data_IF_034577317876
#
_entry.id   IF_034577317876
#
_cell.length_a   1.000
_cell.length_b   1.000
_cell.length_c   1.000
_cell.angle_alpha   90.00
_cell.angle_beta   90.00
_cell.angle_gamma   90.00
#
_symmetry.space_group_name_H-M   'P 1'
#
loop_
_entity.id
_entity.type
_entity.pdbx_description
1 polymer ?
#
# COMPACT_ATOMS: atom_id res chain seq x y z
N UNK A 1 16.43 2.28 -3.42
CA UNK A 1 15.88 2.38 -4.77
C UNK A 1 15.63 3.65 -5.72
N UNK A 2 16.18 4.08 -6.79
CA UNK A 2 16.25 5.05 -7.73
C UNK A 2 15.07 4.98 -8.77
N UNK A 3 14.40 6.18 -8.09
CA UNK A 3 13.10 6.18 -9.14
C UNK A 3 13.00 7.41 -10.16
N UNK A 4 13.72 8.36 -9.72
CA UNK A 4 13.29 9.71 -10.19
C UNK A 4 14.38 10.16 -11.51
N UNK A 5 14.84 9.08 -11.40
CA UNK A 5 15.77 9.33 -12.31
C UNK A 5 15.37 8.88 -13.89
N UNK A 6 14.23 8.04 -13.62
CA UNK A 6 13.01 7.33 -14.46
C UNK A 6 12.00 8.59 -15.35
N UNK A 7 12.02 9.63 -14.69
CA UNK A 7 11.44 10.73 -15.08
C UNK A 7 12.10 12.01 -15.62
N UNK A 8 13.32 11.83 -14.86
CA UNK A 8 14.17 13.16 -15.24
C UNK A 8 14.65 12.52 -16.52
N UNK A 9 14.60 11.63 -17.01
CA UNK A 9 15.31 11.25 -18.21
C UNK A 9 14.36 11.14 -19.48
N UNK A 10 12.98 11.55 -19.34
CA UNK A 10 11.63 10.96 -20.10
C UNK A 10 11.46 12.12 -19.89
N UNK A 11 11.54 13.25 -19.26
CA UNK A 11 11.06 14.95 -19.87
C UNK A 11 11.05 15.46 -21.08
N UNK A 12 10.13 16.20 -21.88
CA UNK A 12 9.58 16.81 -23.00
C UNK A 12 9.56 14.98 -23.93
N UNK A 13 9.24 14.38 -23.30
CA UNK A 13 8.98 12.86 -24.53
C UNK A 13 7.92 11.91 -23.72
N UNK A 14 7.20 12.15 -23.02
CA UNK A 14 6.28 11.67 -22.66
C UNK A 14 4.64 12.36 -22.45
N UNK A 15 3.79 11.79 -23.48
CA UNK A 15 2.45 12.25 -23.32
C UNK A 15 1.32 11.34 -22.41
N UNK A 16 0.80 12.42 -21.74
CA UNK A 16 -0.23 12.02 -20.78
C UNK A 16 -1.22 11.73 -21.28
N UNK A 17 -1.48 9.76 -20.43
CA UNK A 17 -2.77 9.09 -21.12
C UNK A 17 -3.11 7.84 -20.39
N UNK A 18 -4.08 8.20 -19.82
CA UNK A 18 -4.94 7.17 -18.80
C UNK A 18 -5.11 5.47 -19.68
N UNK A 19 -4.64 5.99 -21.38
CA UNK A 19 -5.28 4.60 -21.72
C UNK A 19 -3.75 4.62 -22.82
N UNK A 20 -3.38 3.06 -23.34
CA UNK A 20 -2.31 3.15 -23.65
C UNK A 20 -1.58 2.50 -23.50
N UNK A 21 -0.23 2.50 -23.25
CA UNK A 21 0.72 1.65 -22.08
C UNK A 21 0.60 1.88 -20.96
N UNK A 22 0.48 3.70 -20.79
CA UNK A 22 0.33 4.15 -19.37
C UNK A 22 1.79 4.57 -18.62
N UNK A 23 2.86 3.28 -19.30
CA UNK A 23 3.91 3.23 -19.01
C UNK A 23 5.41 3.59 -19.70
N UNK A 24 4.43 4.56 -20.62
CA UNK A 24 5.72 5.06 -21.58
C UNK A 24 6.30 4.39 -22.70
N UNK A 25 6.36 2.88 -22.91
CA UNK A 25 6.64 2.33 -23.88
C UNK A 25 5.66 2.33 -25.38
N UNK A 26 4.46 3.23 -25.47
CA UNK A 26 4.45 3.85 -26.57
C UNK A 26 4.82 5.40 -26.85
N UNK A 27 5.09 5.84 -26.05
CA UNK A 27 5.13 7.46 -25.49
C UNK A 27 4.19 8.08 -24.60
N UNK A 28 3.39 7.20 -24.14
CA UNK A 28 2.02 7.69 -23.68
C UNK A 28 2.68 7.16 -21.76
N UNK A 29 1.60 7.69 -20.95
CA UNK A 29 1.95 7.79 -19.98
C UNK A 29 1.18 8.38 -18.80
N UNK A 30 0.66 7.69 -17.18
CA UNK A 30 -0.19 8.64 -16.95
C UNK A 30 0.97 8.04 -15.43
N UNK A 31 0.21 8.80 -14.20
CA UNK A 31 1.19 9.15 -13.11
C UNK A 31 0.91 7.64 -12.66
N UNK A 32 0.46 6.68 -12.05
CA UNK A 32 1.15 5.63 -11.61
C UNK A 32 1.73 4.37 -12.45
N UNK A 33 1.13 4.95 -13.79
CA UNK A 33 1.72 3.53 -14.99
C UNK A 33 3.70 4.02 -14.73
N UNK A 34 3.83 5.53 -14.96
CA UNK A 34 5.14 5.96 -14.67
C UNK A 34 5.95 5.41 -13.58
N UNK A 35 5.28 5.70 -12.15
CA UNK A 35 5.89 5.48 -10.97
C UNK A 35 5.97 3.65 -11.06
N UNK A 36 5.05 3.02 -11.65
CA UNK A 36 5.21 1.41 -11.82
C UNK A 36 6.32 1.35 -12.74
N UNK A 37 6.44 1.85 -13.26
CA UNK A 37 7.96 1.28 -14.63
C UNK A 37 8.98 1.99 -13.80
N UNK A 38 8.99 3.02 -13.16
CA UNK A 38 10.30 3.21 -12.50
C UNK A 38 10.69 2.86 -11.37
N UNK A 39 10.00 1.70 -10.76
CA UNK A 39 10.19 1.08 -9.74
C UNK A 39 10.46 -0.43 -10.73
N UNK A 40 9.82 -0.96 -11.55
CA UNK A 40 10.12 -2.25 -12.23
C UNK A 40 11.52 -2.06 -12.79
N UNK A 41 12.03 -0.86 -13.67
CA UNK A 41 13.42 -0.47 -14.00
C UNK A 41 14.55 -0.30 -12.49
N UNK A 42 14.02 -0.18 -12.01
CA UNK A 42 14.90 0.42 -10.75
C UNK A 42 14.84 -1.52 -9.60
N UNK A 43 14.00 -2.50 -10.06
CA UNK A 43 14.19 -4.01 -9.67
C UNK A 43 13.15 -3.89 -8.84
N UNK A 44 12.44 -3.90 -8.60
CA UNK A 44 10.76 -4.14 -8.20
C UNK A 44 10.05 -4.94 -9.00
N UNK A 45 9.50 -5.72 -8.29
CA UNK A 45 8.41 -7.27 -8.82
C UNK A 45 7.11 -6.73 -8.65
N UNK A 46 6.60 -6.39 -9.90
CA UNK A 46 5.32 -5.99 -9.89
C UNK A 46 4.52 -6.54 -10.87
N UNK A 47 3.53 -7.26 -10.50
CA UNK A 47 2.75 -7.39 -11.93
C UNK A 47 1.69 -6.17 -12.66
N UNK A 48 1.71 -6.19 -13.61
CA UNK A 48 0.92 -5.67 -14.40
C UNK A 48 1.31 -4.22 -14.35
N UNK A 49 -0.04 -3.23 -14.46
CA UNK A 49 -0.02 -1.61 -13.95
C UNK A 49 -0.78 -1.19 -13.00
N UNK A 50 -0.03 -0.90 -11.80
CA UNK A 50 -1.46 -1.17 -10.66
C UNK A 50 -1.98 0.62 -10.99
N UNK A 51 -3.19 0.99 -10.48
CA UNK A 51 -3.66 2.27 -10.25
C UNK A 51 -3.27 2.62 -8.84
N UNK A 52 -3.75 3.87 -8.67
CA UNK A 52 -3.37 4.80 -7.19
C UNK A 52 -3.70 4.10 -6.27
N UNK A 53 -5.14 3.17 -6.82
CA UNK A 53 -6.18 1.94 -5.45
C UNK A 53 -5.08 0.82 -5.25
N UNK A 54 -4.28 0.53 -6.18
CA UNK A 54 -3.54 -0.50 -5.42
C UNK A 54 -2.41 -0.27 -5.55
N UNK A 55 -1.46 0.73 -6.09
CA UNK A 55 0.46 0.84 -6.07
C UNK A 55 0.67 0.27 -4.53
N UNK A 56 0.08 1.38 -3.28
CA UNK A 56 0.54 0.82 -2.30
C UNK A 56 0.88 -0.80 -1.79
N UNK A 57 -0.10 -1.50 -2.31
CA UNK A 57 0.37 -3.21 -2.11
C UNK A 57 1.66 -3.37 -2.50
N UNK A 58 1.75 -2.70 -3.91
CA UNK A 58 3.20 -3.04 -4.45
C UNK A 58 4.29 -2.11 -3.87
N UNK A 59 3.95 -1.23 -3.31
CA UNK A 59 5.26 -0.86 -2.89
C UNK A 59 5.46 -1.71 -1.63
N UNK A 60 4.50 -1.97 -0.36
CA UNK A 60 4.97 -2.08 0.66
C UNK A 60 5.55 -3.78 0.40
N UNK A 61 4.79 -4.52 -0.55
CA UNK A 61 5.76 -5.69 -1.41
C UNK A 61 7.21 -5.69 -1.77
N UNK A 62 7.31 -4.64 -1.79
CA UNK A 62 8.95 -4.38 -2.25
C UNK A 62 9.98 -3.97 -1.43
N UNK A 63 9.33 -3.46 -0.84
CA UNK A 63 10.30 -2.99 0.35
C UNK A 63 10.32 -1.67 0.92
N UNK A 64 8.90 -1.09 0.47
CA UNK A 64 8.75 0.61 0.78
C UNK A 64 7.65 0.43 2.17
N UNK A 65 7.93 1.14 3.14
CA UNK A 65 7.03 1.63 3.94
C UNK A 65 6.41 3.01 4.09
N UNK A 66 5.30 3.13 4.53
CA UNK A 66 4.29 4.18 5.01
C UNK A 66 5.01 4.85 6.06
N UNK A 67 5.27 6.40 5.58
CA UNK A 67 6.14 7.13 6.60
C UNK A 67 5.37 8.38 6.82
N UNK A 68 4.37 9.01 6.23
CA UNK A 68 3.37 9.74 6.72
C UNK A 68 1.78 9.41 6.26
N UNK A 69 0.97 9.47 7.00
CA UNK A 69 -0.55 10.21 5.85
C UNK A 69 -1.22 10.84 6.98
N UNK A 70 -1.78 11.92 5.85
CA UNK A 70 -2.32 12.88 6.12
C UNK A 70 -1.75 13.78 7.52
N UNK A 71 0.12 14.25 7.14
CA UNK A 71 0.84 14.65 8.23
C UNK A 71 2.10 15.14 7.51
N UNK A 72 2.60 16.18 7.86
CA UNK A 72 4.24 16.51 7.80
C UNK A 72 5.31 15.56 7.82
N UNK A 73 6.13 15.46 7.05
CA UNK A 73 7.06 14.58 6.57
C UNK A 73 8.66 15.27 6.07
N UNK A 74 9.11 14.70 6.87
CA UNK A 74 11.01 15.00 6.02
C UNK A 74 11.31 14.14 4.45
N UNK A 75 10.89 15.26 3.88
CA UNK A 75 11.22 14.66 2.37
C UNK A 75 12.52 14.36 1.77
N UNK A 76 12.39 13.48 1.22
CA UNK A 76 13.96 12.77 0.32
C UNK A 76 13.70 12.25 -1.13
N UNK A 77 14.68 12.31 -1.32
CA UNK A 77 14.95 12.25 -2.84
C UNK A 77 14.07 10.71 -2.63
N UNK A 78 13.35 10.37 -3.87
CA UNK A 78 12.84 9.50 -4.38
C UNK A 78 11.58 8.72 -3.20
N UNK A 79 11.04 9.85 -1.92
CA UNK A 79 9.86 9.17 -1.76
C UNK A 79 8.65 9.59 -2.25
N UNK A 80 7.77 8.34 -2.38
CA UNK A 80 6.35 8.59 -3.24
C UNK A 80 4.96 8.91 -2.50
N UNK A 81 4.84 10.59 -3.10
CA UNK A 81 3.97 10.64 -3.01
C UNK A 81 2.57 10.74 -3.70
N UNK A 82 1.29 9.82 -2.69
CA UNK A 82 0.40 9.19 -3.20
C UNK A 82 -0.98 10.31 -2.41
N UNK A 83 -1.85 10.38 -3.76
CA UNK A 83 -3.15 11.48 -3.06
C UNK A 83 -4.11 10.79 -3.78
N UNK A 84 -5.76 11.15 -3.12
CA UNK A 84 -6.55 11.22 -3.22
C UNK A 84 -7.71 12.00 -2.87
N UNK A 85 -8.40 12.65 -3.73
CA UNK A 85 -9.33 13.71 -3.86
C UNK A 85 -10.63 12.90 -3.22
N UNK A 86 -10.47 11.79 -2.68
CA UNK A 86 -11.88 10.95 -1.46
C UNK A 86 -11.23 11.17 -0.14
N UNK A 87 -11.74 10.06 0.48
CA UNK A 87 -11.88 10.01 2.16
C UNK A 87 -10.06 8.98 2.45
N UNK A 88 -9.76 8.30 1.09
CA UNK A 88 -8.77 7.19 1.19
C UNK A 88 -8.63 6.88 0.13
N UNK A 89 -6.96 5.98 -0.10
CA UNK A 89 -6.76 5.49 -1.68
C UNK A 89 -7.88 4.67 -2.32
N UNK A 90 -8.82 3.86 -1.03
CA UNK A 90 -9.67 3.29 -2.06
C UNK A 90 -10.63 4.12 -3.17
N UNK A 91 -10.64 5.68 -2.97
CA UNK A 91 -11.10 6.40 -4.05
C UNK A 91 -10.39 7.12 -4.66
N UNK A 92 -9.23 6.81 -4.87
CA UNK A 92 -8.26 7.70 -5.87
C UNK A 92 -8.28 6.94 -7.23
N UNK A 93 -9.30 6.15 -7.44
CA UNK A 93 -9.21 5.43 -9.04
C UNK A 93 -9.28 6.68 -10.43
N UNK A 94 -8.85 6.47 -11.08
CA UNK A 94 -8.88 7.39 -12.42
C UNK A 94 -8.64 8.86 -11.94
N UNK A 95 -9.42 9.67 -12.12
CA UNK A 95 -9.35 10.85 -11.93
C UNK A 95 -8.91 11.62 -10.47
N UNK A 96 -9.35 10.66 -9.98
CA UNK A 96 -9.76 11.21 -8.21
C UNK A 96 -8.48 10.64 -7.18
N UNK A 97 -7.58 10.29 -8.11
CA UNK A 97 -6.00 10.22 -6.99
C UNK A 97 -4.65 10.63 -8.37
N UNK A 98 -3.91 10.95 -7.66
CA UNK A 98 -2.64 11.20 -8.51
C UNK A 98 -1.41 10.34 -7.78
N UNK A 99 -0.20 10.79 -8.29
CA UNK A 99 1.12 9.97 -7.48
C UNK A 99 2.53 10.30 -8.58
N UNK A 100 3.23 10.76 -7.66
CA UNK A 100 4.77 10.97 -8.37
C UNK A 100 5.60 10.95 -7.03
N UNK A 101 6.85 11.46 -7.05
CA UNK A 101 7.70 11.44 -5.76
C UNK A 101 8.80 12.59 -5.92
N UNK A 102 9.06 12.57 -4.55
CA UNK A 102 10.07 14.02 -4.59
C UNK A 102 11.20 13.90 -4.95
N UNK A 103 12.06 14.55 -5.57
CA UNK A 103 12.94 14.54 -6.25
C UNK A 103 14.18 15.11 -5.23
N UNK A 104 13.74 15.89 -3.91
CA UNK A 104 14.49 16.48 -3.14
C UNK A 104 13.75 16.88 -1.49
N UNK A 105 13.79 18.02 -1.05
CA UNK A 105 13.22 18.60 0.43
C UNK A 105 12.02 19.09 -0.18
N UNK A 106 11.57 20.11 -1.75
CA UNK A 106 11.21 21.13 -2.21
C UNK A 106 10.64 20.74 -3.20
N UNK A 107 11.13 19.51 -4.65
CA UNK A 107 10.68 19.73 -5.88
C UNK A 107 9.75 18.37 -6.11
N UNK A 108 9.05 18.18 -6.47
CA UNK A 108 7.74 17.11 -6.48
C UNK A 108 7.96 16.76 -8.06
N UNK A 109 8.43 15.57 -8.69
CA UNK A 109 8.48 15.63 -9.94
C UNK A 109 7.04 14.07 -10.17
N UNK A 110 5.70 14.47 -11.42
CA UNK A 110 5.32 13.60 -11.75
C UNK A 110 4.71 13.49 -12.93
N UNK A 111 4.20 12.33 -13.89
CA UNK A 111 3.44 12.19 -15.11
C UNK A 111 2.09 13.15 -14.85
N UNK A 112 1.64 13.91 -15.28
CA UNK A 112 0.42 14.76 -15.13
C UNK A 112 -0.54 15.19 -16.00
N UNK A 113 -1.46 15.56 -16.07
CA UNK A 113 -2.14 16.45 -16.97
C UNK A 113 -2.58 17.84 -17.10
N UNK A 114 -1.29 18.52 -16.75
CA UNK A 114 -1.34 19.97 -15.97
C UNK A 114 -1.57 20.69 -17.82
N UNK A 115 -0.57 19.90 -18.69
CA UNK A 115 -0.79 20.55 -20.29
C UNK A 115 -2.19 20.32 -20.76
N UNK A 116 -3.40 19.69 -19.93
CA UNK A 116 -4.70 19.34 -20.90
C UNK A 116 -3.78 18.02 -22.09
N UNK A 117 -2.54 17.05 -22.19
CA UNK A 117 -2.02 15.75 -22.89
C UNK A 117 -1.53 16.70 -23.90
N UNK A 118 -0.79 17.97 -23.69
CA UNK A 118 -0.28 18.36 -24.97
C UNK A 118 0.89 16.89 -25.14
N UNK A 119 1.74 16.95 -26.51
CA UNK A 119 2.56 16.02 -27.19
C UNK A 119 3.42 16.22 -26.28
N UNK A 120 4.30 15.25 -25.67
CA UNK A 120 5.91 15.33 -24.44
C UNK A 120 5.93 16.00 -23.54
N UNK A 121 4.50 16.61 -23.13
CA UNK A 121 4.40 17.33 -21.73
C UNK A 121 4.25 16.84 -20.38
N UNK A 122 4.03 15.47 -20.33
CA UNK A 122 3.33 14.76 -19.27
C UNK A 122 4.17 14.75 -17.95
N UNK A 123 5.62 14.56 -17.88
CA UNK A 123 6.03 15.09 -17.19
C UNK A 123 6.48 16.09 -16.39
N UNK A 124 6.13 16.52 -15.03
CA UNK A 124 6.25 17.96 -14.51
C UNK A 124 6.94 17.91 -13.47
N UNK A 125 7.60 19.43 -13.31
CA UNK A 125 8.70 19.47 -11.99
C UNK A 125 7.71 20.40 -11.78
N UNK A 126 7.00 20.59 -10.23
CA UNK A 126 6.82 21.04 -8.69
C UNK A 126 7.33 21.87 -7.99
N UNK A 127 7.32 22.72 -7.16
CA UNK A 127 7.95 22.96 -6.30
C UNK A 127 6.77 22.40 -4.93
N UNK A 128 7.11 21.35 -4.16
CA UNK A 128 6.29 20.88 -3.69
C UNK A 128 5.18 21.81 -2.79
N UNK A 129 5.12 22.13 -1.64
CA UNK A 129 4.41 23.43 -1.40
C UNK A 129 3.45 24.39 -2.49
N UNK A 130 3.59 24.66 -3.87
CA UNK A 130 2.99 25.34 -4.14
C UNK A 130 2.15 24.27 -5.13
N UNK A 131 2.19 23.11 -5.48
CA UNK A 131 1.65 21.92 -5.61
C UNK A 131 0.53 21.49 -5.07
N UNK A 132 1.40 21.16 -3.76
CA UNK A 132 -0.01 21.09 -2.66
C UNK A 132 -1.20 21.98 -2.59
N UNK A 133 -0.49 23.39 -2.33
CA UNK A 133 -1.41 24.07 -2.25
C UNK A 133 -2.84 24.08 -3.16
N UNK A 134 -2.21 23.90 -4.64
CA UNK A 134 -2.96 24.06 -5.39
C UNK A 134 -3.75 22.85 -5.23
N UNK A 135 -3.31 21.78 -5.23
CA UNK A 135 -4.08 20.46 -4.87
C UNK A 135 -5.44 20.27 -3.77
N UNK A 136 -5.06 21.01 -2.70
CA UNK A 136 -6.07 21.57 -1.40
C UNK A 136 -6.98 22.45 -2.33
N UNK A 137 -6.80 23.50 -3.19
CA UNK A 137 -8.00 24.42 -3.38
C UNK A 137 -8.64 23.60 -4.04
N UNK A 138 -8.27 22.24 -5.29
CA UNK A 138 -8.99 21.65 -6.04
C UNK A 138 -9.78 20.21 -5.28
N UNK A 139 -9.46 20.42 -3.60
CA UNK A 139 -10.19 19.21 -2.50
C UNK A 139 -9.26 18.12 -2.15
N UNK A 140 -8.02 18.53 -2.68
CA UNK A 140 -7.03 17.13 -2.33
C UNK A 140 -7.93 16.76 -0.25
N UNK A 141 -7.69 15.33 -0.07
CA UNK A 141 -8.18 15.75 1.17
C UNK A 141 -7.54 14.17 1.64
N UNK A 142 -6.68 13.33 0.91
CA UNK A 142 -5.90 12.20 1.22
C UNK A 142 -4.58 12.33 0.95
N UNK A 143 -3.48 12.32 1.52
CA UNK A 143 -1.92 11.87 1.42
C UNK A 143 -1.48 10.89 2.08
N UNK A 144 -0.88 10.05 1.10
CA UNK A 144 0.35 9.06 1.97
C UNK A 144 1.84 8.98 1.29
N UNK A 145 2.67 9.09 1.79
CA UNK A 145 4.08 9.01 2.00
C UNK A 145 4.86 7.34 2.10
N UNK A 146 5.50 7.59 0.99
CA UNK A 146 6.44 5.86 1.02
C UNK A 146 7.27 6.41 0.97
N UNK A 147 8.21 5.30 1.28
CA UNK A 147 9.95 5.75 1.31
C UNK A 147 10.17 4.28 1.32
N UNK A 148 11.33 3.67 0.42
CA UNK A 148 12.15 2.76 -0.29
C UNK A 148 12.82 2.23 1.65
N UNK A 149 12.59 1.53 1.99
CA UNK A 149 13.53 0.92 3.78
C UNK A 149 14.84 0.42 3.21
N UNK A 150 14.83 -0.45 2.10
CA UNK A 150 15.96 -1.46 1.68
C UNK A 150 15.42 -2.62 2.04
N UNK A 151 14.25 -3.30 2.63
CA UNK A 151 14.03 -4.47 2.92
C UNK A 151 12.97 -5.17 1.68
N UNK A 152 13.26 -5.44 1.08
CA UNK A 152 12.36 -5.94 -0.01
C UNK A 152 11.82 -7.49 0.57
N UNK A 153 10.47 -7.45 0.82
CA UNK A 153 9.88 -9.14 1.25
C UNK A 153 10.68 -10.00 0.00
N UNK A 154 11.40 -10.55 -0.14
CA UNK A 154 11.52 -11.55 -1.39
C UNK A 154 11.75 -12.46 -0.45
N UNK A 155 10.05 -13.13 -0.98
CA UNK A 155 9.73 -14.42 -1.37
C UNK A 155 10.70 -14.83 -1.88
N UNK A 156 11.85 -15.65 -0.98
CA UNK A 156 12.71 -16.45 -1.68
C UNK A 156 14.37 -16.44 -1.12
N UNK A 157 13.84 -16.33 -0.15
CA UNK A 157 15.84 -16.71 0.45
C UNK A 157 15.28 -16.85 2.24
N UNK A 158 16.09 -17.71 2.63
CA UNK A 158 16.04 -18.25 3.71
C UNK A 158 17.31 -17.84 4.57
N UNK A 159 16.90 -16.00 4.92
CA UNK A 159 17.33 -15.21 5.91
C UNK A 159 16.60 -15.43 7.33
N UNK A 160 17.50 -16.50 8.52
CA UNK A 160 17.09 -15.82 9.73
C UNK A 160 16.81 -14.66 10.06
N UNK A 161 15.40 -14.06 10.11
CA UNK A 161 15.21 -12.33 9.97
C UNK A 161 15.11 -12.56 11.88
N UNK A 162 15.87 -12.89 12.75
CA UNK A 162 15.58 -12.16 14.48
C UNK A 162 14.50 -11.91 14.43
N UNK A 163 13.54 -12.03 15.17
CA UNK A 163 12.85 -10.94 15.70
C UNK A 163 11.04 -11.06 14.19
N UNK A 164 11.22 -11.38 13.20
CA UNK A 164 9.42 -11.90 12.63
C UNK A 164 9.31 -12.40 12.99
N UNK A 165 7.46 -12.21 13.44
CA UNK A 165 6.76 -13.37 13.63
C UNK A 165 5.46 -13.53 12.61
N UNK A 166 5.70 -14.53 12.21
CA UNK A 166 4.25 -14.59 11.29
C UNK A 166 3.09 -14.99 12.31
N UNK A 167 1.86 -14.34 11.93
CA UNK A 167 0.71 -14.73 12.43
C UNK A 167 -0.25 -15.35 11.79
N UNK A 168 -0.59 -16.32 12.00
CA UNK A 168 -1.88 -17.20 11.55
C UNK A 168 -2.92 -16.95 12.57
N UNK A 169 -3.99 -17.35 11.43
CA UNK A 169 -5.26 -17.41 11.72
C UNK A 169 -6.43 -17.62 10.30
N UNK A 170 -7.54 -18.91 10.60
CA UNK A 170 -8.70 -18.80 10.01
C UNK A 170 -9.49 -17.80 9.56
N UNK A 171 -9.66 -17.29 8.42
CA UNK A 171 -10.70 -16.49 7.35
C UNK A 171 -12.19 -17.19 7.84
N UNK A 172 -12.97 -16.60 8.30
CA UNK A 172 -14.51 -16.37 8.53
C UNK A 172 -14.76 -15.89 7.73
N UNK A 173 -14.45 -15.07 6.70
CA UNK A 173 -15.16 -14.55 5.36
C UNK A 173 -14.15 -13.49 4.78
N UNK A 174 -14.24 -13.34 3.57
CA UNK A 174 -14.05 -12.68 2.34
C UNK A 174 -15.09 -11.40 1.81
N UNK A 175 -14.58 -10.46 1.95
CA UNK A 175 -15.42 -9.43 1.79
C UNK A 175 -15.26 -8.39 0.68
N UNK A 176 -15.72 -7.94 -0.39
CA UNK A 176 -15.20 -6.88 -0.96
C UNK A 176 -15.84 -5.83 -0.56
N UNK A 177 -15.15 -4.71 0.18
CA UNK A 177 -14.89 -3.33 0.33
C UNK A 177 -14.17 -2.61 -0.18
N UNK A 178 -15.32 -1.07 -0.71
CA UNK A 178 -14.83 -0.34 -1.38
C UNK A 178 -13.64 -0.33 -2.89
N UNK A 179 -14.07 -1.87 -3.21
CA UNK A 179 -13.00 -2.18 -4.19
C UNK A 179 -12.05 -2.99 -3.88
N UNK A 180 -11.60 -3.41 -2.17
CA UNK A 180 -10.43 -3.87 -1.93
C UNK A 180 -10.90 -5.15 -1.35
N UNK A 181 -10.52 -6.13 -1.23
CA UNK A 181 -10.69 -7.46 -0.99
C UNK A 181 -10.04 -7.82 0.51
N UNK A 182 -10.80 -7.86 1.57
CA UNK A 182 -10.53 -7.96 2.70
C UNK A 182 -10.75 -9.42 3.37
N UNK A 183 -10.02 -9.26 4.01
CA UNK A 183 -10.41 -10.78 4.98
C UNK A 183 -10.98 -10.71 6.58
N UNK A 184 -11.88 -11.19 6.90
CA UNK A 184 -12.55 -11.21 8.23
C UNK A 184 -11.77 -12.34 8.68
N UNK A 185 -11.75 -12.14 10.29
CA UNK A 185 -11.35 -12.72 11.20
C UNK A 185 -11.90 -12.43 12.18
N UNK A 186 -13.07 -13.09 12.70
CA UNK A 186 -13.72 -13.16 14.40
C UNK A 186 -12.40 -13.16 15.48
N UNK A 187 -11.85 -13.59 15.29
CA UNK A 187 -10.25 -14.01 16.66
C UNK A 187 -9.70 -12.62 16.22
N UNK A 188 -9.44 -11.57 15.44
CA UNK A 188 -8.91 -10.40 14.97
C UNK A 188 -9.55 -9.25 15.67
N UNK A 189 -11.15 -9.47 15.09
CA UNK A 189 -11.91 -7.60 14.81
C UNK A 189 -12.85 -8.99 15.55
N UNK A 190 -13.61 -7.83 16.09
CA UNK A 190 -15.42 -8.80 16.61
C UNK A 190 -16.25 -8.64 15.62
N UNK A 191 -17.36 -9.30 15.88
CA UNK A 191 -18.63 -9.60 15.01
C UNK A 191 -19.02 -8.06 14.94
N UNK A 192 -19.52 -7.75 14.18
CA UNK A 192 -19.93 -6.34 14.23
C UNK A 192 -19.46 -4.59 14.33
N UNK A 193 -17.83 -4.80 14.00
CA UNK A 193 -16.65 -3.78 13.83
C UNK A 193 -17.49 -3.48 12.70
N UNK A 194 -17.09 -2.22 12.34
CA UNK A 194 -16.54 -1.82 10.45
C UNK A 194 -15.83 -2.26 10.43
N UNK A 195 -16.00 -3.13 9.64
CA UNK A 195 -14.68 -3.75 8.53
C UNK A 195 -13.66 -3.08 7.89
N UNK A 196 -14.13 -1.83 7.28
CA UNK A 196 -13.74 -0.93 6.81
C UNK A 196 -12.40 -0.11 7.29
N UNK A 197 -12.34 -0.32 8.36
CA UNK A 197 -11.01 0.52 9.11
C UNK A 197 -10.15 -0.67 9.88
N UNK A 198 -10.40 -2.18 10.01
CA UNK A 198 -10.16 -3.08 10.85
C UNK A 198 -9.82 -4.38 9.72
N UNK A 199 -10.38 -4.52 8.45
CA UNK A 199 -10.06 -5.36 7.98
C UNK A 199 -8.90 -5.66 7.16
N UNK A 200 -8.24 -6.89 7.10
CA UNK A 200 -6.97 -7.28 6.69
C UNK A 200 -6.81 -7.09 5.02
N UNK A 201 -6.42 -6.56 4.38
CA UNK A 201 -6.42 -6.27 2.91
C UNK A 201 -5.86 -8.00 2.32
N UNK A 202 -6.61 -8.90 1.44
CA UNK A 202 -6.41 -10.13 1.15
C UNK A 202 -4.46 -10.07 0.60
N UNK A 203 -4.46 -8.70 -0.16
CA UNK A 203 -3.19 -8.82 -0.63
C UNK A 203 -2.11 -8.47 -0.15
N UNK A 204 -1.84 -8.44 1.47
CA UNK A 204 -0.91 -8.36 2.78
C UNK A 204 -1.02 -9.98 3.28
N UNK A 205 -2.12 -10.79 3.11
CA UNK A 205 -1.71 -12.17 3.79
C UNK A 205 -1.28 -13.15 2.68
N UNK A 206 -0.52 -14.17 3.42
CA UNK A 206 -0.62 -15.31 1.98
C UNK A 206 -1.71 -16.67 2.79
N UNK A 207 -2.30 -17.24 1.80
CA UNK A 207 -3.20 -18.36 2.05
C UNK A 207 -2.57 -19.65 2.14
N UNK A 208 -2.68 -20.15 3.14
CA UNK A 208 -2.38 -21.33 4.16
C UNK A 208 -2.87 -22.12 4.24
N UNK A 209 -2.22 -23.74 4.11
CA UNK A 209 -2.99 -24.78 4.77
C UNK A 209 -3.27 -24.72 6.85
N UNK A 210 -3.89 -25.61 6.67
CA UNK A 210 -3.87 -25.97 8.53
C UNK A 210 -2.36 -26.13 9.39
N UNK A 211 -1.11 -26.63 8.57
CA UNK A 211 -0.33 -26.49 9.03
C UNK A 211 0.85 -25.12 8.84
N UNK A 212 0.20 -24.48 7.96
CA UNK A 212 0.59 -23.01 7.79
C UNK A 212 1.71 -22.92 6.83
N UNK A 213 1.48 -23.81 5.66
CA UNK A 213 2.46 -24.45 4.46
C UNK A 213 1.64 -22.87 3.23
N UNK A 214 1.96 -22.33 2.54
CA UNK A 214 1.02 -21.82 1.22
C UNK A 214 0.48 -22.52 0.61
N UNK A 215 -0.51 -22.25 0.30
CA UNK A 215 -1.37 -23.01 -0.58
C UNK A 215 -2.10 -21.99 -1.90
N UNK A 216 -2.38 -20.87 -1.83
CA UNK A 216 -2.40 -19.95 -2.67
C UNK A 216 -1.96 -18.56 -2.54
N UNK A 217 -1.34 -17.59 -3.45
CA UNK A 217 -0.72 -16.36 -3.21
C UNK A 217 -1.87 -15.47 -2.71
N UNK A 218 -1.41 -14.23 -2.10
CA UNK A 218 -2.64 -13.33 -1.64
C UNK A 218 -3.40 -12.52 -2.71
N UNK A 219 -2.84 -13.27 -4.29
CA UNK A 219 -3.56 -12.26 -5.45
C UNK A 219 -4.63 -13.02 -5.59
N UNK A 220 -4.52 -14.90 -5.08
CA UNK A 220 -5.71 -15.46 -5.79
C UNK A 220 -7.21 -15.16 -5.00
N UNK A 221 -8.00 -15.15 -6.43
CA UNK A 221 -9.76 -14.59 -6.00
C UNK A 221 -10.60 -15.86 -5.77
N UNK A 222 -10.33 -16.73 -6.05
CA UNK A 222 -11.13 -18.25 -5.57
C UNK A 222 -10.92 -18.19 -3.92
N UNK A 223 -11.53 -17.71 -3.03
CA UNK A 223 -11.52 -17.32 -1.66
C UNK A 223 -12.49 -18.34 -1.40
N UNK A 224 -12.21 -19.08 -0.18
CA UNK A 224 -13.27 -19.98 0.49
C UNK A 224 -13.41 -19.45 2.21
N UNK A 225 -14.37 -19.28 2.49
CA UNK A 225 -14.80 -19.09 4.16
C UNK A 225 -13.96 -20.32 4.85
N UNK A 226 -13.30 -20.26 5.93
CA UNK A 226 -12.50 -21.32 6.69
C UNK A 226 -10.82 -22.01 6.14
N UNK A 227 -10.77 -21.02 5.22
CA UNK A 227 -9.18 -20.93 4.63
C UNK A 227 -8.71 -20.27 5.71
N UNK A 228 -7.12 -21.02 5.93
CA UNK A 228 -6.30 -20.25 6.92
C UNK A 228 -5.27 -19.32 6.42
N UNK A 229 -4.95 -17.96 6.54
CA UNK A 229 -4.13 -17.20 6.49
C UNK A 229 -3.30 -16.64 7.07
N UNK A 230 -2.16 -16.42 6.71
CA UNK A 230 -1.06 -15.87 7.56
C UNK A 230 -0.54 -14.44 7.13
N UNK A 231 -0.08 -13.60 7.98
CA UNK A 231 0.98 -12.11 7.33
C UNK A 231 1.93 -12.27 8.21
N UNK A 232 3.22 -11.45 7.89
CA UNK A 232 4.33 -11.33 8.53
C UNK A 232 4.28 -10.44 9.05
N UNK A 233 4.25 -9.99 11.08
CA UNK A 233 4.61 -9.13 11.84
C UNK A 233 5.85 -8.54 12.68
N UNK A 234 6.36 -8.03 12.22
CA UNK A 234 7.67 -7.22 13.20
C UNK A 234 7.33 -7.02 14.40
N UNK A 235 7.61 -7.91 15.52
CA UNK A 235 7.33 -8.39 16.88
C UNK A 235 7.69 -7.28 17.46
N UNK A 236 8.81 -6.55 17.15
CA UNK A 236 8.98 -4.80 17.59
C UNK A 236 7.82 -4.04 17.74
N UNK A 237 7.53 -4.03 16.72
CA UNK A 237 6.02 -3.27 15.92
C UNK A 237 4.62 -3.46 16.65
N UNK A 238 4.04 -4.78 17.57
CA UNK A 238 3.27 -4.89 17.50
C UNK A 238 3.13 -4.61 19.25
N UNK A 239 2.38 -3.34 19.33
CA UNK A 239 2.22 -2.17 20.79
C UNK A 239 0.81 -2.62 21.30
N UNK A 240 1.02 -2.74 23.08
CA UNK A 240 -0.45 -2.62 23.27
C UNK A 240 -0.78 -1.16 23.52
N UNK A 241 -2.36 -0.92 23.03
CA UNK A 241 -2.64 0.53 23.25
C UNK A 241 -2.93 0.43 24.51
N UNK A 242 -3.45 -0.11 25.45
CA UNK A 242 -3.88 -0.34 26.60
C UNK A 242 -5.57 0.39 26.87
N UNK A 243 -5.64 -0.26 25.27
CA UNK A 243 -7.49 -0.09 25.15
C UNK A 243 -8.03 -1.85 25.20
N UNK A 244 -9.56 -1.95 25.61
CA UNK A 244 -10.10 -2.81 26.04
C UNK A 244 -11.61 -3.25 26.22
N UNK A 245 -12.04 -4.21 25.81
CA UNK A 245 -13.83 -4.04 26.05
C UNK A 245 -14.14 -5.24 25.67
N UNK A 246 -15.74 -5.20 26.55
CA UNK A 246 -16.43 -6.62 26.17
C UNK A 246 -17.54 -6.38 24.94
N UNK A 247 -17.17 -7.32 24.04
CA UNK A 247 -18.41 -7.49 23.01
C UNK A 247 -18.69 -9.05 22.88
N UNK A 248 -19.92 -8.85 22.63
CA UNK A 248 -20.74 -10.14 22.29
C UNK A 248 -20.40 -11.47 23.44
N UNK A 249 -19.55 -10.48 24.74
CA UNK A 249 -19.48 -11.88 25.60
C UNK A 249 -18.64 -12.42 26.06
N UNK A 250 -17.24 -11.98 25.03
CA UNK A 250 -16.10 -11.58 25.19
C UNK A 250 -15.27 -10.21 25.63
N UNK A 251 -13.70 -10.56 26.36
CA UNK A 251 -13.01 -9.50 26.26
C UNK A 251 -12.04 -9.69 24.90
N UNK A 252 -11.95 -8.16 24.96
CA UNK A 252 -11.61 -7.99 23.50
C UNK A 252 -9.92 -7.12 23.82
N UNK A 253 -8.40 -6.71 23.21
CA UNK A 253 -7.53 -5.86 24.00
C UNK A 253 -7.32 -5.14 22.04
N UNK A 254 -7.16 -4.34 22.12
CA UNK A 254 -6.81 -3.60 21.24
C UNK A 254 -5.14 -3.04 20.70
N UNK A 255 -4.43 -4.05 19.76
CA UNK A 255 -2.83 -3.75 19.64
C UNK A 255 -2.73 -3.23 18.14
N UNK A 256 -1.52 -2.30 17.80
CA UNK A 256 -1.00 -1.94 17.40
C UNK A 256 -0.13 -3.50 16.44
N UNK A 257 -0.70 -3.17 14.95
CA UNK A 257 0.24 -4.13 14.09
C UNK A 257 1.05 -3.84 13.32
N UNK A 258 1.33 -2.52 13.39
CA UNK A 258 2.38 -2.07 12.59
C UNK A 258 1.35 -1.49 11.40
N UNK A 259 2.46 -2.13 10.54
CA UNK A 259 2.08 -1.52 8.74
C UNK A 259 0.43 -2.16 8.59
N UNK A 260 -0.31 -3.22 9.80
CA UNK A 260 -1.65 -3.58 9.43
C UNK A 260 -2.54 -2.58 10.02
N UNK A 261 -2.49 -1.99 10.58
CA UNK A 261 -2.95 -0.52 11.89
C UNK A 261 -2.97 -1.63 13.18
N UNK A 262 -4.16 -0.96 13.44
CA UNK A 262 -4.61 -1.60 14.73
C UNK A 262 -5.58 -2.58 14.91
N UNK A 263 -5.59 -3.42 15.26
CA UNK A 263 -6.70 -4.48 15.57
C UNK A 263 -6.97 -5.54 16.73
N UNK A 264 -8.23 -5.58 17.25
CA UNK A 264 -8.69 -6.12 18.38
C UNK A 264 -8.79 -7.29 18.20
N UNK A 265 -7.99 -8.44 19.39
CA UNK A 265 -8.20 -9.28 19.60
C UNK A 265 -8.74 -10.12 20.61
N UNK A 266 -9.56 -11.25 20.65
CA UNK A 266 -10.72 -11.62 21.24
C UNK A 266 -9.88 -12.16 22.61
N UNK A 267 -8.74 -12.62 22.15
CA UNK A 267 -7.74 -13.59 23.35
C UNK A 267 -5.94 -12.91 22.57
N UNK A 268 -4.89 -12.30 23.07
CA UNK A 268 -3.83 -12.56 22.86
C UNK A 268 -3.36 -13.71 22.94
N UNK A 269 -3.24 -14.67 22.15
CA UNK A 269 -2.49 -15.76 22.08
C UNK A 269 -1.29 -15.79 21.63
N UNK A 270 -0.28 -16.11 21.84
CA UNK A 270 1.02 -16.18 21.34
C UNK A 270 1.47 -17.11 20.54
N UNK A 271 0.11 -18.27 20.77
CA UNK A 271 0.25 -19.95 19.66
C UNK A 271 -0.21 -19.83 18.35
N UNK A 272 -0.76 -18.04 18.16
CA UNK A 272 -1.32 -17.51 17.00
C UNK A 272 0.10 -17.11 15.95
N UNK A 273 1.43 -16.75 16.94
CA UNK A 273 2.84 -16.01 16.54
C UNK A 273 3.65 -17.09 16.64
N UNK A 274 4.29 -17.41 14.69
CA UNK A 274 5.14 -19.11 14.87
C UNK A 274 6.54 -17.65 14.43
N UNK A 275 7.55 -18.28 14.84
CA UNK A 275 8.88 -17.87 13.73
C UNK A 275 8.72 -17.93 12.20
N UNK A 276 8.93 -16.84 11.71
CA UNK A 276 9.33 -16.47 10.24
C UNK A 276 9.82 -16.84 9.56
#
# INVERSE_FOLDING_TARGET
MEIVSWFENREGQLTYSMTGSRIGTDGTADCSGSITQSLKEAGAQIDGVPSTVTLGYWLAKNGWIRIAKNEDWNAQRNDIVMMSWGVDMSQSGGAGGHVGAMMDSERFISTDYSTSGAIGTAVSIWNWNEYYLRACQTGLSYIEVWRYSGSATNATSNVSRSGRKKAYYRADSVVLHNGLWQVRCDELVPVGFDWTENGIPVALINWVDSNGNNVADGNDWDFKTGMYFSFEIDENSISDTGDGGYYGGYYYRRFGFGQFGDVWLSAWDKNHLVNG
#
